data_IF_141375771713
#
_entry.id   IF_141375771713
#
_cell.length_a   1.000
_cell.length_b   1.000
_cell.length_c   1.000
_cell.angle_alpha   90.00
_cell.angle_beta   90.00
_cell.angle_gamma   90.00
#
_symmetry.space_group_name_H-M   'P 1'
#
loop_
_entity.id
_entity.type
_entity.pdbx_description
1 polymer ?
#
# COMPACT_ATOMS: atom_id res chain seq x y z
N UNK A 1 -13.11 0.02 -13.45
CA UNK A 1 -13.24 0.70 -11.93
C UNK A 1 -14.22 -0.10 -11.41
N UNK A 2 -15.14 -1.41 -11.81
CA UNK A 2 -15.58 -2.18 -11.61
C UNK A 2 -14.64 -3.02 -10.24
N UNK A 3 -13.88 -3.49 -10.45
CA UNK A 3 -12.63 -4.71 -9.39
C UNK A 3 -12.45 -3.80 -8.18
N UNK A 4 -12.29 -3.02 -8.03
CA UNK A 4 -11.78 -2.19 -7.08
C UNK A 4 -12.96 -2.03 -5.87
N UNK A 5 -14.23 -1.29 -6.59
CA UNK A 5 -15.37 -1.14 -5.42
C UNK A 5 -15.74 -1.96 -5.29
N UNK A 6 -15.43 -3.61 -5.89
CA UNK A 6 -15.87 -5.09 -5.77
C UNK A 6 -15.33 -5.31 -4.79
N UNK A 7 -14.06 -5.57 -5.24
CA UNK A 7 -12.97 -5.77 -3.94
C UNK A 7 -13.18 -5.59 -2.49
N UNK A 8 -12.79 -3.76 -2.35
CA UNK A 8 -13.25 -3.09 -1.42
C UNK A 8 -14.86 -3.08 -0.73
N UNK A 9 -15.82 -3.75 -1.46
CA UNK A 9 -16.95 -4.09 -0.70
C UNK A 9 -17.11 -5.30 -0.20
N UNK A 10 -16.14 -6.52 -0.84
CA UNK A 10 -16.07 -7.88 -0.49
C UNK A 10 -15.71 -7.85 1.24
N UNK A 11 -14.35 -6.80 1.27
CA UNK A 11 -13.63 -6.54 2.46
C UNK A 11 -14.85 -5.96 3.50
N UNK A 12 -15.75 -5.26 2.98
CA UNK A 12 -16.58 -4.34 4.25
C UNK A 12 -17.81 -5.85 4.39
N UNK A 13 -18.22 -6.40 3.72
CA UNK A 13 -19.61 -7.27 4.08
C UNK A 13 -18.96 -8.83 4.39
N UNK A 14 -17.49 -9.01 4.29
CA UNK A 14 -17.14 -10.43 4.70
C UNK A 14 -15.86 -10.41 6.41
N UNK A 15 -16.05 -9.94 7.31
CA UNK A 15 -15.38 -9.57 8.22
C UNK A 15 -15.15 -10.53 9.15
N UNK A 16 -15.31 -11.96 8.14
CA UNK A 16 -15.60 -13.11 9.24
C UNK A 16 -14.26 -14.03 9.12
N UNK A 17 -13.69 -14.24 7.89
CA UNK A 17 -12.43 -15.01 7.21
C UNK A 17 -10.79 -14.36 7.91
N UNK A 18 -10.45 -13.18 7.70
CA UNK A 18 -9.26 -12.10 8.35
C UNK A 18 -9.39 -11.80 9.50
N UNK A 19 -8.65 -12.25 10.46
CA UNK A 19 -8.90 -11.97 11.99
C UNK A 19 -8.52 -10.19 11.96
N UNK A 20 -9.33 -9.97 13.29
CA UNK A 20 -8.91 -8.14 13.47
C UNK A 20 -7.48 -8.12 13.36
N UNK A 21 -6.78 -8.99 14.28
CA UNK A 21 -5.41 -9.00 13.94
C UNK A 21 -4.28 -8.53 12.79
N UNK A 22 -4.61 -9.68 12.14
CA UNK A 22 -4.33 -9.71 10.83
C UNK A 22 -4.79 -7.95 10.12
N UNK A 23 -5.90 -7.81 9.90
CA UNK A 23 -6.29 -6.39 9.19
C UNK A 23 -5.31 -5.76 9.86
N UNK A 24 -5.50 -4.96 11.27
CA UNK A 24 -4.59 -4.48 12.04
C UNK A 24 -3.07 -4.64 11.41
N UNK A 25 -2.76 -5.67 11.43
CA UNK A 25 -1.24 -5.44 11.27
C UNK A 25 -1.06 -5.21 9.40
N UNK A 26 -1.73 -5.74 8.49
CA UNK A 26 -1.69 -4.76 7.23
C UNK A 26 -1.94 -3.97 6.76
N UNK A 27 -3.15 -2.89 8.25
CA UNK A 27 -3.33 -1.79 8.04
C UNK A 27 -1.97 -0.77 8.47
N UNK A 28 -1.37 -1.37 9.50
CA UNK A 28 -0.18 -0.76 9.79
C UNK A 28 0.97 -0.46 8.79
N UNK A 29 1.15 -1.69 8.14
CA UNK A 29 2.11 -1.59 7.10
C UNK A 29 1.90 -1.05 6.03
N UNK A 30 0.33 -1.06 5.26
CA UNK A 30 0.15 -0.49 4.18
C UNK A 30 0.42 1.17 4.23
N UNK A 31 0.55 1.90 5.96
CA UNK A 31 0.60 2.92 6.57
C UNK A 31 1.92 3.54 6.07
N UNK A 32 3.29 2.72 6.48
CA UNK A 32 4.36 2.61 6.57
C UNK A 32 4.70 2.89 4.74
N UNK A 33 4.49 1.83 3.91
CA UNK A 33 4.52 2.00 2.50
C UNK A 33 3.75 3.40 1.98
N UNK A 34 2.65 4.01 2.66
CA UNK A 34 2.06 5.25 2.05
C UNK A 34 2.69 5.97 2.37
N UNK A 35 3.89 6.39 3.48
CA UNK A 35 4.63 7.11 4.09
C UNK A 35 5.89 7.36 3.01
N UNK A 36 6.44 6.34 2.61
CA UNK A 36 7.52 5.91 1.48
C UNK A 36 6.98 6.68 0.22
N UNK A 37 5.99 6.00 -0.42
CA UNK A 37 5.53 6.67 -1.50
C UNK A 37 5.14 8.66 -1.59
N UNK A 38 5.24 8.98 -0.28
CA UNK A 38 4.63 10.47 -0.31
C UNK A 38 6.08 10.88 -0.34
N UNK A 39 7.17 10.25 0.39
CA UNK A 39 8.39 10.75 0.25
C UNK A 39 8.82 10.63 -1.44
N UNK A 40 8.41 9.89 -1.80
CA UNK A 40 8.69 9.47 -3.33
C UNK A 40 8.32 10.09 -4.48
N UNK A 41 6.96 11.17 -3.86
CA UNK A 41 5.99 11.58 -4.39
C UNK A 41 7.18 13.51 -4.72
N UNK A 42 7.11 13.62 -3.60
CA UNK A 42 8.30 14.92 -3.28
C UNK A 42 9.22 14.81 -3.76
N UNK A 43 10.45 13.72 -3.80
CA UNK A 43 11.47 14.06 -4.82
C UNK A 43 10.96 14.04 -6.17
N UNK A 44 9.97 13.27 -6.83
CA UNK A 44 9.14 13.32 -8.21
C UNK A 44 9.16 14.98 -8.62
N UNK A 45 8.12 15.62 -7.45
CA UNK A 45 7.53 17.03 -7.68
C UNK A 45 8.76 18.07 -7.71
N UNK A 46 9.49 17.45 -6.97
CA UNK A 46 10.80 18.68 -6.85
C UNK A 46 11.82 18.18 -8.18
N UNK A 47 11.65 16.96 -8.85
CA UNK A 47 12.39 16.99 -9.95
C UNK A 47 11.53 17.14 -11.34
N UNK A 48 10.51 18.18 -10.92
CA UNK A 48 9.59 18.49 -11.89
C UNK A 48 9.19 17.22 -13.08
N UNK A 49 8.77 16.00 -12.61
CA UNK A 49 8.82 14.82 -13.82
C UNK A 49 7.12 14.65 -13.63
N UNK A 50 6.33 16.13 -14.36
CA UNK A 50 4.73 15.86 -14.10
C UNK A 50 4.22 14.76 -14.94
N UNK A 51 4.98 14.10 -16.06
CA UNK A 51 4.45 12.79 -16.81
C UNK A 51 4.30 11.81 -15.92
N UNK A 52 4.55 11.28 -14.70
CA UNK A 52 4.51 10.59 -13.79
C UNK A 52 3.31 11.03 -12.97
N UNK A 53 2.86 12.35 -12.88
CA UNK A 53 1.63 12.10 -11.64
C UNK A 53 0.91 11.67 -12.11
N UNK A 54 0.10 11.51 -13.41
CA UNK A 54 -1.05 11.04 -13.01
C UNK A 54 -0.98 9.33 -12.88
N UNK A 55 -0.23 8.54 -13.67
CA UNK A 55 0.06 7.46 -13.12
C UNK A 55 0.64 7.15 -11.84
N UNK A 56 0.71 7.87 -10.64
CA UNK A 56 1.39 7.88 -9.54
C UNK A 56 0.30 7.98 -8.28
N UNK A 57 -0.28 9.54 -8.80
CA UNK A 57 -1.34 9.58 -7.72
C UNK A 57 -2.85 8.73 -7.98
N UNK A 58 -3.19 8.25 -9.08
CA UNK A 58 -3.96 6.66 -9.46
C UNK A 58 -3.74 5.60 -8.03
N UNK A 59 -2.00 5.21 -8.35
CA UNK A 59 -1.80 4.23 -7.48
C UNK A 59 -1.59 4.44 -6.06
N UNK A 60 -1.26 6.06 -5.95
CA UNK A 60 -1.73 6.69 -4.38
C UNK A 60 -3.52 6.32 -3.88
N UNK A 61 -4.17 6.76 -4.87
CA UNK A 61 -5.56 6.60 -4.34
C UNK A 61 -5.92 4.92 -4.16
N UNK A 62 -5.02 4.18 -5.03
CA UNK A 62 -5.64 2.95 -5.07
C UNK A 62 -5.55 2.22 -3.75
N UNK A 63 -4.26 2.91 -3.25
CA UNK A 63 -3.45 2.35 -1.77
C UNK A 63 -4.50 3.24 -0.62
N UNK A 64 -5.12 4.56 -0.71
CA UNK A 64 -5.52 5.05 0.23
C UNK A 64 -7.04 4.66 0.36
N UNK A 65 -7.43 4.30 -0.49
CA UNK A 65 -8.81 3.31 -0.73
C UNK A 65 -8.79 1.95 0.39
N UNK A 66 -7.67 1.17 -0.22
CA UNK A 66 -7.75 0.22 0.53
C UNK A 66 -7.43 0.90 2.26
N UNK A 67 -6.05 1.53 2.75
CA UNK A 67 -6.00 2.17 3.91
C UNK A 67 -7.56 1.91 5.11
N UNK A 68 -8.73 3.23 3.71
CA UNK A 68 -9.33 3.76 4.25
C UNK A 68 -10.63 2.23 4.90
N UNK A 69 -10.33 1.67 3.88
CA UNK A 69 -11.13 0.18 4.11
C UNK A 69 -10.90 -0.61 5.52
N UNK A 70 -9.90 -0.92 5.33
CA UNK A 70 -9.20 -1.13 6.51
C UNK A 70 -9.53 -0.73 8.00
N UNK A 71 -8.72 0.47 7.78
CA UNK A 71 -9.25 1.43 9.26
C UNK A 71 -10.62 1.34 9.47
N UNK A 72 -11.78 1.28 8.59
CA UNK A 72 -13.23 1.16 8.45
C UNK A 72 -13.88 -0.18 9.55
N UNK A 73 -12.76 -1.06 8.91
CA UNK A 73 -13.23 -2.54 9.06
C UNK A 73 -12.95 -2.46 10.56
N UNK A 74 -11.62 -1.90 11.02
CA UNK A 74 -11.33 -2.06 12.32
C UNK A 74 -11.96 -1.10 13.31
N UNK A 75 -12.72 -0.04 13.11
CA UNK A 75 -13.46 0.60 13.71
C UNK A 75 -12.71 1.94 14.02
N UNK A 76 -11.45 2.08 13.56
CA UNK A 76 -10.33 3.23 14.11
C UNK A 76 -10.99 4.47 13.76
N UNK A 77 -10.47 5.77 13.79
CA UNK A 77 -11.52 7.11 13.95
C UNK A 77 -9.96 7.50 12.84
N UNK A 78 -10.62 8.92 11.94
CA UNK A 78 -10.26 9.37 11.02
C UNK A 78 -8.64 10.21 11.38
N UNK A 79 -8.74 10.57 12.86
CA UNK A 79 -8.03 11.49 13.48
C UNK A 79 -6.59 10.40 14.18
N UNK A 80 -6.62 9.48 14.18
CA UNK A 80 -5.51 8.05 15.02
C UNK A 80 -4.00 8.29 14.01
N UNK A 81 -3.18 8.80 14.95
CA UNK A 81 -2.04 9.06 14.32
C UNK A 81 -1.26 7.59 14.65
N UNK A 82 -1.04 7.01 13.38
CA UNK A 82 0.01 5.49 13.82
C UNK A 82 1.30 6.29 13.69
N UNK A 83 2.47 5.86 14.83
CA UNK A 83 3.85 6.19 14.74
C UNK A 83 4.30 5.33 13.96
N UNK A 84 5.70 5.80 13.12
CA UNK A 84 6.46 5.12 12.15
C UNK A 84 7.15 3.82 12.93
N UNK A 85 6.79 2.81 12.48
CA UNK A 85 7.09 1.51 12.86
C UNK A 85 8.92 1.47 12.43
N UNK A 86 9.50 0.92 13.98
CA UNK A 86 10.80 0.33 13.59
C UNK A 86 10.46 -0.33 12.52
N UNK A 87 12.05 -0.73 11.66
CA UNK A 87 12.12 -2.35 11.27
C UNK A 87 11.74 -3.78 11.69
N UNK A 88 11.72 -3.69 12.93
CA UNK A 88 11.78 -4.77 13.85
C UNK A 88 10.15 -4.56 14.40
N UNK A 89 9.66 -3.83 14.11
CA UNK A 89 8.15 -3.78 14.79
C UNK A 89 7.22 -4.20 13.58
N UNK A 90 7.99 -3.61 12.44
CA UNK A 90 7.51 -4.51 10.86
C UNK A 90 7.54 -5.24 10.50
N UNK A 91 8.24 -6.27 10.73
CA UNK A 91 8.81 -7.91 10.46
C UNK A 91 8.00 -8.04 11.37
N UNK A 92 7.20 -8.07 13.23
CA UNK A 92 6.55 -8.68 13.76
C UNK A 92 5.03 -8.40 13.06
N UNK A 93 4.73 -7.19 12.52
CA UNK A 93 3.78 -7.03 11.91
C UNK A 93 3.20 -8.18 10.66
N UNK A 94 4.30 -7.90 9.66
CA UNK A 94 3.99 -8.95 8.50
C UNK A 94 4.58 -10.49 9.35
N UNK A 95 4.75 -10.91 10.27
CA UNK A 95 4.46 -12.07 11.19
C UNK A 95 3.07 -12.80 11.02
N UNK A 96 2.24 -11.92 11.05
CA UNK A 96 0.86 -11.61 12.07
C UNK A 96 -0.07 -12.33 10.79
N UNK A 97 0.84 -12.10 9.47
CA UNK A 97 -0.78 -12.08 8.48
C UNK A 97 -0.32 -13.86 7.74
N UNK A 98 -1.05 -13.84 6.86
CA UNK A 98 -1.20 -15.13 6.05
C UNK A 98 0.31 -14.71 5.13
N UNK A 99 1.08 -16.29 4.77
CA UNK A 99 2.34 -15.93 4.44
C UNK A 99 1.86 -15.38 2.48
N UNK A 100 0.91 -15.60 2.12
CA UNK A 100 0.40 -14.96 0.77
C UNK A 100 0.45 -13.49 1.37
N UNK A 101 -0.19 -13.07 1.94
CA UNK A 101 -0.21 -11.49 2.06
C UNK A 101 0.95 -10.82 2.72
N UNK A 102 1.41 -11.60 3.56
CA UNK A 102 3.75 -11.43 4.07
C UNK A 102 4.15 -10.88 3.17
N UNK A 103 4.16 -12.18 1.85
CA UNK A 103 4.93 -12.17 0.77
C UNK A 103 4.32 -10.89 -0.16
N UNK A 104 3.23 -10.61 -0.36
CA UNK A 104 3.07 -9.35 -1.31
C UNK A 104 3.04 -8.05 -0.65
N UNK A 105 3.22 -8.00 0.53
CA UNK A 105 3.75 -6.88 1.33
C UNK A 105 4.67 -6.59 1.31
N UNK A 106 5.55 -7.60 1.51
CA UNK A 106 6.95 -7.22 1.31
C UNK A 106 7.58 -7.28 -0.13
N UNK A 107 6.64 -7.75 -0.90
CA UNK A 107 7.08 -7.31 -2.55
C UNK A 107 6.69 -5.84 -2.76
N UNK A 108 5.62 -5.15 -2.35
CA UNK A 108 4.96 -3.72 -2.16
C UNK A 108 6.14 -2.94 -1.31
N UNK A 109 6.75 -3.22 -0.39
CA UNK A 109 7.42 -2.30 0.46
C UNK A 109 8.81 -2.20 -0.30
N UNK A 110 9.44 -3.75 -0.50
CA UNK A 110 10.27 -3.60 -1.70
C UNK A 110 10.39 -2.69 -2.93
N UNK A 111 9.66 -2.91 -3.50
CA UNK A 111 9.04 -1.92 -5.04
C UNK A 111 8.89 -0.20 -4.97
N UNK A 112 8.56 0.34 -3.40
CA UNK A 112 8.02 1.35 -2.98
C UNK A 112 9.89 1.95 -2.46
N UNK A 113 10.49 1.33 -1.90
CA UNK A 113 11.95 1.68 -1.44
C UNK A 113 12.36 1.81 -3.09
N UNK A 114 12.92 0.60 -3.77
CA UNK A 114 13.47 1.24 -5.44
C UNK A 114 12.63 2.27 -6.03
N UNK A 115 11.63 2.84 -5.70
CA UNK A 115 11.41 3.83 -6.11
C UNK A 115 11.81 5.14 -5.60
N UNK A 116 11.70 4.91 -4.55
CA UNK A 116 12.19 6.10 -3.61
C UNK A 116 13.57 6.73 -3.51
N UNK A 117 14.64 5.24 -3.38
CA UNK A 117 15.98 5.14 -4.14
C UNK A 117 15.93 5.74 -5.56
N UNK A 118 15.18 5.40 -6.29
CA UNK A 118 15.53 5.42 -7.87
C UNK A 118 15.21 7.00 -8.23
N UNK A 119 13.59 7.46 -7.53
CA UNK A 119 13.20 8.81 -7.82
C UNK A 119 14.30 10.09 -7.93
N UNK A 120 15.25 9.83 -6.90
CA UNK A 120 16.71 11.17 -7.16
C UNK A 120 17.24 11.14 -8.33
N UNK A 121 17.52 9.95 -9.16
CA UNK A 121 18.70 10.01 -10.12
C UNK A 121 17.79 9.53 -11.66
N UNK A 122 16.89 8.76 -11.92
CA UNK A 122 16.95 7.86 -12.67
C UNK A 122 16.20 8.24 -13.97
N UNK A 123 16.16 8.29 -14.80
CA UNK A 123 15.15 8.28 -16.44
C UNK A 123 13.68 8.51 -15.99
N UNK A 124 12.95 9.55 -16.53
CA UNK A 124 11.88 8.97 -15.92
C UNK A 124 11.03 8.02 -17.01
N UNK A 125 11.17 7.16 -18.18
CA UNK A 125 10.81 6.06 -18.54
C UNK A 125 11.27 4.80 -17.61
N UNK A 126 12.07 4.45 -16.94
CA UNK A 126 12.43 3.76 -15.70
C UNK A 126 11.33 4.22 -14.44
N UNK A 127 11.46 5.23 -13.91
CA UNK A 127 10.72 5.60 -13.29
C UNK A 127 8.73 5.33 -13.34
N UNK A 128 8.35 5.78 -14.61
CA UNK A 128 7.16 4.89 -14.88
C UNK A 128 6.88 3.72 -14.58
N UNK A 129 8.02 2.60 -15.45
CA UNK A 129 7.70 1.29 -15.26
C UNK A 129 7.90 0.83 -13.39
N UNK A 130 8.83 1.15 -12.38
CA UNK A 130 8.45 0.67 -11.30
C UNK A 130 7.25 1.30 -9.92
N UNK A 131 6.84 2.74 -10.87
CA UNK A 131 5.15 3.12 -10.55
C UNK A 131 3.85 1.96 -10.84
N UNK A 132 4.49 1.59 -12.26
CA UNK A 132 3.57 0.44 -12.60
C UNK A 132 3.74 -1.05 -11.58
N UNK A 133 4.96 -1.25 -11.54
CA UNK A 133 4.90 -2.15 -10.82
C UNK A 133 4.67 -2.00 -9.66
N UNK A 134 4.88 -0.98 -9.04
CA UNK A 134 4.19 -0.70 -7.28
C UNK A 134 2.53 -0.68 -7.37
N UNK A 135 1.95 -0.16 -8.84
CA UNK A 135 0.49 -0.32 -8.60
C UNK A 135 0.20 -1.84 -9.07
N UNK A 136 0.79 -2.90 -9.68
CA UNK A 136 0.36 -3.99 -9.88
C UNK A 136 0.64 -4.83 -8.34
N UNK A 137 1.84 -4.35 -7.51
CA UNK A 137 1.67 -5.40 -6.19
C UNK A 137 1.00 -4.64 -5.71
N UNK A 138 0.47 -3.44 -5.80
CA UNK A 138 -0.90 -2.44 -4.72
C UNK A 138 -2.53 -3.54 -4.84
N UNK A 139 -2.48 -3.86 -6.54
CA UNK A 139 -3.50 -4.62 -7.21
C UNK A 139 -3.41 -6.16 -6.90
N UNK A 140 -1.90 -6.25 -6.44
CA UNK A 140 -2.01 -8.41 -6.28
C UNK A 140 -2.51 -8.01 -4.48
N UNK A 141 -1.93 -7.17 -3.56
CA UNK A 141 -2.41 -7.13 -2.04
C UNK A 141 -3.84 -6.92 -1.92
N UNK A 142 -4.56 -6.20 -2.52
CA UNK A 142 -5.99 -6.26 -2.55
C UNK A 142 -6.65 -7.04 -2.91
N UNK A 143 -6.01 -8.03 -3.88
CA UNK A 143 -6.86 -9.33 -4.35
C UNK A 143 -6.54 -10.26 -3.38
N UNK A 144 -5.59 -10.65 -2.62
CA UNK A 144 -4.89 -10.93 -1.17
C UNK A 144 -5.60 -10.82 -0.39
N UNK A 145 -5.90 -9.33 0.18
CA UNK A 145 -7.23 -8.85 1.74
C UNK A 145 -8.64 -9.31 0.59
N UNK A 146 -8.45 -9.25 -0.03
CA UNK A 146 -10.10 -9.64 -0.72
C UNK A 146 -10.81 -10.97 -0.94
N UNK A 147 -9.12 -11.63 -1.32
CA UNK A 147 -9.61 -13.50 -1.42
C UNK A 147 -9.42 -13.97 -0.27
N UNK A 148 -8.86 -13.50 1.09
CA UNK A 148 -8.93 -13.88 2.46
C UNK A 148 -9.91 -13.85 2.62
N UNK A 149 -11.10 -13.46 2.39
CA UNK A 149 -12.23 -13.13 2.52
C UNK A 149 -13.39 -13.81 1.94
#
# INVERSE_FOLDING_TARGET
>A
MGFLKDALARIKRKSSAMSKEEMAAAYKVLLEIRGELVDSFYIIAERRLRELYDGFSMTMLKLDKTIQVLRRALGEPISITHPKLKKSELEEELQKLSPDLSQALRSLMHSTGLLKEFAQSMPQHYLRAIIRGVDDNIDRTIKLLSDVI
#
